data_IF_841480952322
#
_entry.id   IF_841480952322
#
_cell.length_a   1.000
_cell.length_b   1.000
_cell.length_c   1.000
_cell.angle_alpha   90.00
_cell.angle_beta   90.00
_cell.angle_gamma   90.00
#
_symmetry.space_group_name_H-M   'P 1'
#
loop_
_entity.id
_entity.type
_entity.pdbx_description
1 polymer ?
#
# COMPACT_ATOMS: atom_id res chain seq x y z
N UNK A 1 -7.70 -12.45 8.87
CA UNK A 1 -8.51 -12.16 8.25
C UNK A 1 -8.19 -10.55 8.39
N UNK A 2 -8.63 -9.86 7.16
CA UNK A 2 -8.04 -8.32 6.87
C UNK A 2 -9.10 -7.94 7.71
N UNK A 3 -8.24 -6.28 8.01
CA UNK A 3 -9.12 -5.33 9.03
C UNK A 3 -10.41 -4.58 7.54
N UNK A 4 -9.57 -4.52 6.46
CA UNK A 4 -10.62 -3.52 5.52
C UNK A 4 -9.87 -4.10 4.15
N UNK A 5 -11.19 -4.58 3.09
CA UNK A 5 -10.29 -4.91 1.82
C UNK A 5 -12.08 -4.35 1.17
N UNK A 6 -11.58 -3.65 -0.26
CA UNK A 6 -12.20 -3.14 -1.14
C UNK A 6 -11.43 -3.66 -2.35
N UNK A 7 -12.42 -4.60 -2.80
CA UNK A 7 -12.16 -5.10 -4.68
C UNK A 7 -12.71 -4.20 -5.86
N UNK A 8 -13.49 -3.23 -5.20
CA UNK A 8 -14.06 -2.06 -5.96
C UNK A 8 -13.15 -0.76 -6.46
N UNK A 9 -13.61 -0.32 -7.28
CA UNK A 9 -12.59 1.11 -7.30
C UNK A 9 -13.23 2.42 -7.12
N UNK A 10 -12.32 3.85 -7.24
CA UNK A 10 -13.10 4.99 -6.71
C UNK A 10 -13.86 5.03 -5.68
N UNK A 11 -13.21 4.15 -4.67
CA UNK A 11 -13.44 4.41 -3.00
C UNK A 11 -12.68 5.43 -2.13
N UNK A 12 -13.17 5.74 -0.92
CA UNK A 12 -12.26 6.54 -0.37
C UNK A 12 -11.90 5.41 1.27
N UNK A 13 -11.03 5.55 1.41
CA UNK A 13 -10.69 5.10 2.93
C UNK A 13 -10.34 5.99 3.95
N UNK A 14 -10.42 6.47 4.58
CA UNK A 14 -10.09 7.78 5.63
C UNK A 14 -10.52 7.65 6.97
N UNK A 15 -9.60 7.92 7.62
CA UNK A 15 -9.90 8.10 9.02
C UNK A 15 -10.05 6.95 10.36
N UNK A 16 -9.38 6.19 9.57
CA UNK A 16 -10.07 4.84 10.66
C UNK A 16 -8.77 4.51 11.03
N UNK A 17 -9.14 3.51 12.22
CA UNK A 17 -8.23 2.74 13.04
C UNK A 17 -8.08 1.02 12.68
N UNK A 18 -6.94 0.85 12.15
CA UNK A 18 -7.02 -0.14 11.74
C UNK A 18 -6.01 -1.19 12.33
N UNK A 19 -6.16 -2.22 13.33
CA UNK A 19 -5.10 -2.67 14.65
C UNK A 19 -5.30 -4.04 14.63
N UNK A 20 -4.24 -4.86 14.71
CA UNK A 20 -4.16 -6.29 15.77
C UNK A 20 -5.18 -7.04 14.20
N UNK A 21 -4.89 -6.90 13.02
CA UNK A 21 -5.15 -7.95 12.32
C UNK A 21 -4.07 -9.26 12.39
N UNK A 22 -4.63 -10.10 11.72
CA UNK A 22 -3.95 -11.60 12.16
C UNK A 22 -3.55 -11.52 10.45
N UNK A 23 -3.62 -10.80 9.64
CA UNK A 23 -3.29 -11.20 8.25
C UNK A 23 -2.62 -9.24 7.86
N UNK A 24 -3.92 -8.66 6.96
CA UNK A 24 -3.72 -7.26 6.14
C UNK A 24 -4.46 -6.44 7.50
N UNK A 25 -3.43 -5.17 7.30
CA UNK A 25 -4.12 -4.21 8.06
C UNK A 25 -5.65 -3.42 6.66
N UNK A 26 -5.19 -3.11 5.82
CA UNK A 26 -5.83 -2.92 4.68
C UNK A 26 -5.43 -3.43 3.41
N UNK A 27 -6.39 -4.34 2.64
CA UNK A 27 -6.01 -4.75 1.43
C UNK A 27 -7.38 -4.43 0.09
N UNK A 28 -6.62 -4.13 -0.65
CA UNK A 28 -7.02 -3.29 -1.92
C UNK A 28 -6.77 -3.58 -3.08
N UNK A 29 -7.58 -4.02 -4.37
CA UNK A 29 -7.70 -4.40 -5.47
C UNK A 29 -8.22 -3.75 -6.35
N UNK A 30 -8.90 -2.67 -6.08
CA UNK A 30 -9.42 -1.91 -7.04
C UNK A 30 -8.08 -0.82 -7.45
N UNK A 31 -8.92 0.03 -8.56
CA UNK A 31 -7.88 1.14 -9.07
C UNK A 31 -8.51 2.19 -8.55
N UNK A 32 -7.72 3.99 -8.16
CA UNK A 32 -8.20 4.70 -7.84
C UNK A 32 -8.93 5.00 -6.77
N UNK A 33 -8.60 4.11 -5.75
CA UNK A 33 -8.85 4.38 -4.16
C UNK A 33 -8.36 5.73 -3.90
N UNK A 34 -8.65 6.34 -2.82
CA UNK A 34 -7.98 6.97 -1.84
C UNK A 34 -7.69 6.48 -0.62
N UNK A 35 -6.92 6.13 -0.27
CA UNK A 35 -7.11 5.44 1.03
C UNK A 35 -5.72 6.74 1.81
N UNK A 36 -6.45 7.26 2.82
CA UNK A 36 -5.67 8.66 3.44
C UNK A 36 -5.97 8.50 4.93
N UNK A 37 -4.92 8.90 5.62
CA UNK A 37 -5.42 9.71 7.31
C UNK A 37 -5.77 8.52 7.94
N UNK A 38 -5.64 7.18 7.82
CA UNK A 38 -5.44 5.73 8.71
C UNK A 38 -4.47 5.91 9.67
N UNK A 39 -4.88 4.94 10.65
CA UNK A 39 -3.81 4.93 11.52
C UNK A 39 -3.67 3.11 11.66
N UNK A 40 -2.98 2.55 10.83
CA UNK A 40 -2.75 1.46 10.55
C UNK A 40 -1.30 0.21 11.38
N UNK A 41 -1.74 -0.04 12.35
CA UNK A 41 -0.62 -0.47 13.71
C UNK A 41 -1.15 -2.34 13.64
N UNK A 42 0.22 -2.75 13.97
CA UNK A 42 0.03 -4.12 14.52
C UNK A 42 -0.71 -4.84 13.99
N UNK A 43 -0.27 -4.98 12.56
CA UNK A 43 -0.86 -6.25 11.69
C UNK A 43 0.08 -7.29 11.20
N UNK A 44 -0.07 -8.31 11.22
CA UNK A 44 0.74 -9.51 10.76
C UNK A 44 1.25 -10.05 10.10
N UNK A 45 0.81 -9.63 8.99
CA UNK A 45 1.46 -9.79 7.42
C UNK A 45 1.66 -8.59 6.71
N UNK A 46 0.72 -7.62 6.62
CA UNK A 46 0.75 -6.25 6.57
C UNK A 46 0.32 -5.14 6.54
N UNK A 47 0.78 -3.95 7.08
CA UNK A 47 -0.41 -2.68 7.28
C UNK A 47 -1.40 -2.19 6.34
N UNK A 48 -0.71 -2.19 4.94
CA UNK A 48 -1.44 -2.53 3.08
C UNK A 48 -0.89 -3.43 2.84
N UNK A 49 -1.68 -4.33 1.89
CA UNK A 49 -1.20 -4.35 0.47
C UNK A 49 -2.38 -3.91 -0.78
N UNK A 50 -1.07 -3.64 -1.47
CA UNK A 50 -2.01 -3.53 -2.83
C UNK A 50 -1.74 -4.94 -4.02
N UNK A 51 -3.13 -5.36 -4.16
CA UNK A 51 -2.78 -7.20 -4.82
C UNK A 51 -3.91 -6.94 -6.18
N UNK A 52 -3.27 -7.29 -7.37
CA UNK A 52 -4.45 -7.33 -8.34
C UNK A 52 -4.20 -7.76 -9.99
N UNK A 53 -4.89 -8.16 -10.27
CA UNK A 53 -4.84 -9.13 -11.75
C UNK A 53 -5.62 -8.19 -12.79
N UNK A 54 -4.89 -8.55 -14.14
CA UNK A 54 -5.84 -7.62 -15.35
C UNK A 54 -5.81 -5.83 -15.13
N UNK A 55 -4.54 -5.50 -14.68
CA UNK A 55 -4.51 -4.22 -14.58
C UNK A 55 -5.25 -3.14 -13.61
N UNK A 56 -5.79 -4.46 -12.61
CA UNK A 56 -6.69 -3.41 -11.58
C UNK A 56 -6.39 -2.98 -10.24
N UNK A 57 -5.35 -3.20 -9.89
CA UNK A 57 -4.66 -2.21 -8.56
C UNK A 57 -3.52 -1.08 -9.26
N UNK A 58 -4.21 -0.07 -9.69
CA UNK A 58 -3.58 1.06 -10.04
C UNK A 58 -4.00 2.15 -9.87
N UNK A 59 -3.02 3.24 -10.01
CA UNK A 59 -3.54 5.17 -9.56
C UNK A 59 -4.38 5.04 -8.38
N UNK A 60 -4.50 4.06 -7.21
CA UNK A 60 -4.43 4.45 -5.78
C UNK A 60 -3.49 5.27 -5.59
N UNK A 61 -4.44 6.21 -4.42
CA UNK A 61 -4.00 7.27 -3.85
C UNK A 61 -3.12 6.95 -2.27
N UNK A 62 -1.91 6.54 -1.67
CA UNK A 62 -1.98 6.28 -0.44
C UNK A 62 -1.28 7.85 0.51
N UNK A 63 -1.99 8.31 1.29
CA UNK A 63 -1.37 9.88 1.46
C UNK A 63 -1.75 9.99 3.06
N UNK A 64 -0.84 10.40 3.86
CA UNK A 64 -1.15 11.17 4.92
C UNK A 64 -1.16 9.71 6.14
N UNK A 65 -0.99 8.70 6.24
CA UNK A 65 -1.01 7.29 6.40
C UNK A 65 -0.20 7.02 7.59
N UNK A 66 -0.51 6.52 8.91
CA UNK A 66 0.43 6.45 9.95
C UNK A 66 0.48 5.07 10.32
N UNK A 67 1.46 4.57 9.53
CA UNK A 67 2.01 2.78 9.17
C UNK A 67 2.73 3.06 11.05
N UNK A 68 2.56 1.95 11.96
CA UNK A 68 2.98 1.78 12.95
C UNK A 68 3.26 0.41 13.56
N UNK A 69 4.25 -0.41 13.44
CA UNK A 69 4.10 -1.82 14.36
C UNK A 69 3.80 -3.04 13.56
N UNK A 70 3.95 -2.34 12.25
CA UNK A 70 3.13 -3.68 11.24
C UNK A 70 4.11 -4.41 11.33
N UNK A 71 4.32 -6.04 10.70
CA UNK A 71 5.43 -6.83 10.36
C UNK A 71 6.51 -5.85 8.88
N UNK A 72 4.77 -6.04 7.97
CA UNK A 72 5.85 -4.65 7.07
C UNK A 72 4.19 -3.88 6.42
N UNK A 73 5.03 -2.62 7.02
CA UNK A 73 4.12 -1.68 6.49
C UNK A 73 3.55 -1.40 5.46
N UNK A 74 3.95 -2.23 4.24
CA UNK A 74 2.95 -1.83 2.93
C UNK A 74 3.97 -2.86 1.56
N UNK A 75 3.46 -3.67 1.53
CA UNK A 75 3.78 -4.51 0.31
C UNK A 75 2.33 -4.50 -1.37
N UNK A 76 3.49 -4.55 -2.25
CA UNK A 76 2.69 -5.01 -3.28
C UNK A 76 2.69 -6.22 -4.39
N UNK A 77 1.42 -6.62 -4.96
CA UNK A 77 1.73 -7.58 -5.84
C UNK A 77 0.80 -7.11 -7.27
N UNK A 78 0.89 -6.58 -7.95
CA UNK A 78 0.39 -6.09 -8.75
C UNK A 78 1.12 -6.10 -10.82
N UNK A 79 -0.18 -6.68 -11.13
CA UNK A 79 0.33 -6.18 -12.90
C UNK A 79 0.64 -5.43 -13.51
N UNK A 80 1.24 -4.72 -13.96
CA UNK A 80 1.69 -3.09 -14.43
C UNK A 80 1.75 -3.04 -15.88
N UNK A 81 1.58 -3.25 -16.92
CA UNK A 81 1.59 -2.58 -18.26
C UNK A 81 1.94 -1.40 -18.67
N UNK A 82 2.62 -0.66 -18.31
CA UNK A 82 3.12 0.46 -18.36
C UNK A 82 2.56 2.04 -18.01
N UNK A 83 2.94 2.13 -16.67
CA UNK A 83 2.17 3.34 -15.63
C UNK A 83 1.15 3.72 -15.82
N UNK A 84 0.38 4.58 -14.64
CA UNK A 84 1.06 4.86 -13.22
C UNK A 84 0.89 3.85 -11.87
N UNK A 85 1.82 3.80 -11.47
CA UNK A 85 2.15 2.94 -9.87
C UNK A 85 0.84 3.28 -9.03
N UNK A 86 1.10 3.20 -8.03
CA UNK A 86 -0.13 3.68 -6.80
C UNK A 86 0.89 4.72 -6.13
N UNK A 87 0.53 5.98 -6.15
CA UNK A 87 1.40 6.78 -5.33
C UNK A 87 0.97 7.29 -3.85
N UNK A 88 2.52 7.31 -3.51
CA UNK A 88 2.43 7.43 -1.76
C UNK A 88 3.32 8.45 -1.49
N UNK A 89 2.70 9.18 -0.74
CA UNK A 89 3.05 10.45 -0.31
C UNK A 89 2.72 10.53 0.89
N UNK A 90 3.24 11.78 1.55
CA UNK A 90 3.89 12.12 2.90
C UNK A 90 2.70 10.83 4.26
N UNK A 91 2.96 9.80 3.94
CA UNK A 91 2.61 9.01 5.31
C UNK A 91 3.89 8.62 6.26
N UNK A 92 3.26 8.29 7.37
CA UNK A 92 4.13 8.11 8.48
C UNK A 92 4.78 6.78 8.79
N UNK A 93 6.16 6.78 8.93
CA UNK A 93 6.31 4.87 9.09
C UNK A 93 7.74 4.79 10.20
N UNK A 94 7.11 3.97 10.68
CA UNK A 94 7.67 4.08 12.10
C UNK A 94 9.32 3.40 12.17
N UNK A 95 9.46 2.84 11.01
CA UNK A 95 10.59 2.35 10.73
C UNK A 95 11.49 3.18 9.85
N UNK A 96 11.13 4.58 8.99
CA UNK A 96 11.53 5.26 8.24
C UNK A 96 11.77 6.50 9.37
N UNK A 97 12.89 7.50 9.48
CA UNK A 97 13.70 8.31 9.97
C UNK A 97 14.52 9.23 8.85
N UNK A 98 14.49 8.91 7.58
CA UNK A 98 14.89 9.94 6.92
C UNK A 98 14.57 10.77 6.33
N UNK A 99 14.63 12.00 5.45
CA UNK A 99 14.16 12.80 5.13
C UNK A 99 14.08 12.31 3.04
N UNK A 100 14.36 11.23 3.18
CA UNK A 100 14.47 10.43 1.67
C UNK A 100 13.08 9.74 1.36
N UNK A 101 13.21 9.68 -0.02
CA UNK A 101 11.75 8.71 -0.55
C UNK A 101 11.99 7.47 0.41
N UNK A 102 11.17 6.88 1.02
CA UNK A 102 11.26 5.73 1.42
C UNK A 102 10.47 4.31 0.65
N UNK A 103 11.69 3.47 0.48
CA UNK A 103 11.53 2.29 -0.50
C UNK A 103 10.42 1.51 0.22
N UNK A 104 9.67 0.78 -1.20
CA UNK A 104 8.56 -0.11 -0.89
C UNK A 104 8.35 -0.76 -1.76
N UNK A 105 8.80 -2.34 -1.24
CA UNK A 105 8.94 -3.43 -1.79
C UNK A 105 7.84 -4.19 -2.56
N UNK A 106 7.55 -4.57 -3.39
CA UNK A 106 6.72 -5.88 -4.00
C UNK A 106 7.40 -6.86 -5.09
N UNK A 107 6.04 -7.35 -5.18
CA UNK A 107 6.13 -7.85 -6.78
C UNK A 107 5.29 -7.47 -7.85
N UNK A 108 6.27 -7.35 -9.18
CA UNK A 108 5.41 -6.32 -10.60
C UNK A 108 5.38 -8.10 -11.68
N UNK A 109 4.22 -8.82 -11.38
CA UNK A 109 3.97 -9.59 -12.56
C UNK A 109 4.27 -8.81 -13.77
N UNK A 110 4.70 -9.97 -14.99
CA UNK A 110 4.67 -9.40 -16.17
C UNK A 110 4.55 -10.73 -16.88
N UNK A 111 3.02 -10.78 -17.93
CA UNK A 111 2.62 -11.83 -19.02
C UNK A 111 3.46 -11.53 -20.26
N UNK A 112 3.98 -12.82 -20.56
CA UNK A 112 4.69 -13.19 -21.82
C UNK A 112 4.25 -14.64 -22.21
N UNK A 113 3.03 -14.68 -23.56
CA UNK A 113 2.14 -15.10 -23.80
C UNK A 113 1.46 -15.80 -22.54
N UNK A 114 1.32 -16.67 -22.08
CA UNK A 114 0.95 -17.74 -21.16
C UNK A 114 1.54 -18.36 -19.94
N UNK A 115 2.26 -17.32 -19.71
CA UNK A 115 3.45 -17.19 -18.85
C UNK A 115 3.81 -15.90 -18.10
N UNK A 116 2.99 -16.10 -16.67
CA UNK A 116 3.87 -14.88 -15.62
C UNK A 116 4.84 -14.92 -14.72
N UNK A 117 5.65 -14.15 -15.01
CA UNK A 117 7.02 -14.14 -14.56
C UNK A 117 6.52 -13.15 -12.99
N UNK A 118 7.25 -12.89 -12.51
CA UNK A 118 7.41 -12.29 -10.78
C UNK A 118 8.78 -11.57 -10.69
N UNK A 119 8.75 -10.15 -11.33
CA UNK A 119 9.94 -9.57 -10.83
C UNK A 119 9.74 -8.27 -9.99
N UNK A 120 11.01 -9.18 -8.85
CA UNK A 120 11.03 -8.50 -7.75
C UNK A 120 11.33 -6.70 -7.57
N UNK A 121 10.36 -5.97 -7.18
CA UNK A 121 10.50 -4.69 -7.91
C UNK A 121 10.15 -3.43 -6.88
N UNK A 122 10.10 -2.27 -6.75
CA UNK A 122 10.14 -0.96 -5.79
C UNK A 122 9.08 -0.44 -6.49
N UNK A 123 8.30 0.61 -5.27
CA UNK A 123 7.77 1.92 -5.44
C UNK A 123 8.44 2.79 -4.25
N UNK A 124 8.01 4.04 -4.46
CA UNK A 124 8.68 5.07 -3.47
C UNK A 124 7.44 5.74 -2.32
N UNK A 125 7.64 5.95 -1.07
CA UNK A 125 6.69 6.82 -0.90
C UNK A 125 7.45 7.82 -1.12
N UNK A 126 7.53 9.29 -2.00
CA UNK A 126 8.18 10.08 -2.43
C UNK A 126 8.59 11.54 -1.33
N UNK A 127 7.65 11.55 -0.33
CA UNK A 127 7.88 12.45 0.53
C UNK A 127 7.54 12.13 2.17
N UNK A 128 7.73 11.16 2.45
CA UNK A 128 7.80 10.43 3.53
C UNK A 128 7.46 11.34 4.94
N UNK A 129 6.79 11.36 5.70
CA UNK A 129 6.83 12.44 7.20
C UNK A 129 7.88 11.74 8.10
N UNK A 130 8.27 12.59 8.76
CA UNK A 130 8.99 12.30 10.02
C UNK A 130 8.56 12.52 11.29
N UNK A 131 7.51 12.80 11.63
CA UNK A 131 6.21 12.26 12.68
C UNK A 131 4.92 12.03 12.17
N UNK A 132 3.94 11.21 12.95
CA UNK A 132 2.87 10.89 12.66
C UNK A 132 2.02 11.79 12.41
N UNK A 133 0.81 11.88 11.64
CA UNK A 133 0.20 12.78 11.40
C UNK A 133 -0.85 12.58 13.21
N UNK A 134 -1.17 14.05 13.16
CA UNK A 134 -2.16 14.41 14.18
C UNK A 134 -3.43 14.30 13.96
N UNK A 135 -4.19 14.18 14.55
CA UNK A 135 -5.51 14.41 14.23
C UNK A 135 -6.30 15.82 14.44
#
# INVERSE_FOLDING_TARGET
>A
WCGISILSSFNTISENVVVHNNWVGIDVEGRRNLISKNNIMQNTKCGLFLEGWGENCRKNIILENNFIRNEKHAWFDCEQYLSPSNLFLRNYWDDWHLSLPRPIFGIWEIHIFFRGIDIPWLNFDWKPRIEPYKW
#
